data_IF_546805702496
#
_entry.id   IF_546805702496
#
_cell.length_a   1.000
_cell.length_b   1.000
_cell.length_c   1.000
_cell.angle_alpha   90.00
_cell.angle_beta   90.00
_cell.angle_gamma   90.00
#
_symmetry.space_group_name_H-M   'P 1'
#
loop_
_entity.id
_entity.type
_entity.pdbx_description
1 polymer ?
#
# COMPACT_ATOMS: atom_id res chain seq x y z
N UNK A 1 19.10 2.96 24.83
CA UNK A 1 19.02 2.08 23.25
C UNK A 1 18.46 2.49 22.14
N UNK A 2 18.96 2.97 21.23
CA UNK A 2 18.18 3.79 19.60
C UNK A 2 17.08 2.13 19.23
N UNK A 3 15.99 2.42 19.40
CA UNK A 3 15.46 1.25 18.71
C UNK A 3 15.15 1.68 17.42
N UNK A 4 16.13 1.45 16.40
CA UNK A 4 15.81 1.65 14.66
C UNK A 4 14.13 1.15 14.69
N UNK A 5 13.65 2.51 14.22
CA UNK A 5 11.80 2.07 13.84
C UNK A 5 11.95 1.17 12.65
N UNK A 6 10.47 0.28 12.36
CA UNK A 6 10.58 -0.62 11.54
C UNK A 6 9.95 0.43 10.65
N UNK A 7 10.91 0.15 9.24
CA UNK A 7 10.56 -0.06 7.51
C UNK A 7 8.83 -0.27 7.82
N UNK A 8 7.90 0.86 7.15
CA UNK A 8 6.69 -0.22 6.81
C UNK A 8 6.46 -0.12 5.32
N UNK A 9 5.93 -1.21 5.13
CA UNK A 9 5.87 -1.73 3.71
C UNK A 9 4.12 -1.53 3.30
N UNK A 10 4.38 -0.42 2.55
CA UNK A 10 3.05 -0.03 1.59
C UNK A 10 2.64 -0.11 0.54
N UNK A 11 1.38 -0.75 -0.01
CA UNK A 11 1.06 -1.24 -1.34
C UNK A 11 0.06 -0.23 -1.09
N UNK A 12 -0.16 0.59 -2.27
CA UNK A 12 -1.38 1.28 -2.83
C UNK A 12 -1.95 0.92 -4.07
N UNK A 13 -3.51 0.24 -3.78
CA UNK A 13 -3.92 -0.06 -5.33
C UNK A 13 -4.71 0.90 -5.34
N UNK A 14 -4.85 1.72 -5.88
CA UNK A 14 -5.69 3.35 -6.16
C UNK A 14 -5.73 3.21 -7.83
N UNK A 15 -7.14 3.30 -8.58
CA UNK A 15 -6.97 3.37 -10.31
C UNK A 15 -6.73 5.07 -10.57
N UNK A 16 -7.47 5.81 -9.41
CA UNK A 16 -6.71 7.24 -10.26
C UNK A 16 -5.20 7.69 -9.52
N UNK A 17 -4.44 7.93 -11.46
CA UNK A 17 -3.42 8.18 -10.97
C UNK A 17 -2.58 9.68 -9.92
N UNK A 18 -3.70 10.25 -10.13
CA UNK A 18 -3.62 11.83 -8.90
C UNK A 18 -3.66 11.25 -7.87
N UNK A 19 -4.34 10.39 -6.97
CA UNK A 19 -5.06 9.94 -5.74
C UNK A 19 -3.62 9.09 -5.63
N UNK A 20 -3.19 8.24 -6.26
CA UNK A 20 -2.40 7.29 -6.15
C UNK A 20 -1.12 8.04 -5.67
N UNK A 21 -0.41 9.12 -7.14
CA UNK A 21 0.60 9.90 -6.60
C UNK A 21 1.15 11.00 -5.33
N UNK A 22 -0.60 11.11 -5.32
CA UNK A 22 -0.52 12.08 -3.97
C UNK A 22 -0.39 11.15 -2.78
N UNK A 23 -0.95 9.87 -2.48
CA UNK A 23 -0.79 8.95 -1.67
C UNK A 23 0.90 8.55 -1.25
N UNK A 24 1.34 8.29 -2.73
CA UNK A 24 2.85 8.05 -2.55
C UNK A 24 3.75 9.11 -1.86
N UNK A 25 2.86 10.47 -2.43
CA UNK A 25 4.41 11.30 -2.09
C UNK A 25 4.28 11.66 -0.62
N UNK A 26 2.32 11.98 -0.08
CA UNK A 26 2.67 11.96 1.25
C UNK A 26 2.96 10.64 2.24
N UNK A 27 2.90 9.46 1.93
CA UNK A 27 3.54 7.87 2.82
C UNK A 27 4.89 8.48 2.14
N UNK A 28 5.99 8.91 1.33
CA UNK A 28 7.26 8.98 1.58
C UNK A 28 8.09 10.21 2.56
N UNK A 29 6.87 10.88 2.41
CA UNK A 29 7.14 12.55 3.10
C UNK A 29 6.99 11.97 4.94
N UNK A 30 6.37 10.94 5.40
CA UNK A 30 6.51 10.63 6.61
C UNK A 30 7.64 10.37 7.55
N UNK A 31 7.72 11.64 8.49
CA UNK A 31 9.12 11.61 9.28
C UNK A 31 9.55 10.46 9.82
N UNK A 32 8.98 9.94 10.56
CA UNK A 32 9.03 8.04 11.05
C UNK A 32 7.81 7.57 11.45
N UNK A 33 7.63 6.40 10.92
CA UNK A 33 8.80 5.56 10.73
C UNK A 33 8.65 5.69 9.08
N UNK A 34 9.84 5.16 8.54
CA UNK A 34 9.83 5.40 6.58
C UNK A 34 9.00 4.38 6.27
N UNK A 35 8.41 5.15 5.44
CA UNK A 35 7.70 3.61 4.47
C UNK A 35 8.27 3.27 3.06
N UNK A 36 8.57 2.29 2.65
CA UNK A 36 8.26 1.88 1.34
C UNK A 36 7.17 1.56 0.51
N UNK A 37 6.89 2.15 -0.43
CA UNK A 37 5.41 1.95 -0.83
C UNK A 37 5.83 1.56 -2.36
N UNK A 38 5.05 0.66 -2.89
CA UNK A 38 4.67 0.07 -3.74
C UNK A 38 3.18 0.39 -4.44
N UNK A 39 3.00 0.87 -6.01
CA UNK A 39 2.04 0.82 -6.49
C UNK A 39 1.92 -0.65 -6.77
N UNK A 40 0.22 -0.76 -6.94
CA UNK A 40 -0.39 -2.54 -7.52
C UNK A 40 -0.98 -1.81 -8.28
N UNK A 41 -1.30 -2.82 -9.57
CA UNK A 41 -2.75 -1.86 -10.72
C UNK A 41 -2.98 -3.26 -11.39
N UNK A 42 -3.22 -4.47 -10.66
CA UNK A 42 -4.49 -5.15 -10.46
C UNK A 42 -4.44 -6.31 -9.66
N UNK A 43 -5.30 -7.07 -8.92
CA UNK A 43 -5.93 -8.17 -7.91
C UNK A 43 -4.85 -8.88 -7.82
N UNK A 44 -4.11 -9.17 -9.28
CA UNK A 44 -2.95 -10.36 -9.25
C UNK A 44 -1.52 -9.68 -8.51
N UNK A 45 -1.54 -8.58 -8.75
CA UNK A 45 -0.04 -7.66 -8.50
C UNK A 45 -0.44 -7.75 -7.06
N UNK A 46 -1.42 -7.11 -6.33
CA UNK A 46 -2.02 -7.19 -4.75
C UNK A 46 -1.32 -8.71 -4.08
N UNK A 47 -2.35 -9.91 -4.71
CA UNK A 47 -1.85 -10.92 -4.90
C UNK A 47 -0.36 -11.70 -4.29
N UNK A 48 0.71 -10.75 -5.44
CA UNK A 48 1.73 -11.43 -5.43
C UNK A 48 2.91 -10.62 -4.31
N UNK A 49 2.54 -9.30 -4.79
CA UNK A 49 3.05 -7.93 -3.18
C UNK A 49 2.67 -8.38 -1.78
N UNK A 50 1.49 -8.94 -1.92
CA UNK A 50 1.57 -9.66 -0.11
C UNK A 50 2.36 -10.87 0.07
N UNK A 51 2.00 -11.72 -0.66
CA UNK A 51 3.12 -12.84 -0.88
C UNK A 51 4.79 -12.74 -0.72
N UNK A 52 5.35 -11.59 -1.00
CA UNK A 52 6.43 -11.24 -0.90
C UNK A 52 7.45 -10.32 0.12
N UNK A 53 5.75 -9.38 0.47
CA UNK A 53 6.48 -8.62 1.77
C UNK A 53 5.88 -8.99 3.11
N UNK A 54 6.87 -9.13 4.00
CA UNK A 54 6.25 -9.23 5.32
C UNK A 54 5.29 -8.14 6.09
N UNK A 55 4.37 -8.57 6.41
CA UNK A 55 3.23 -7.65 6.87
C UNK A 55 3.38 -6.75 6.51
N UNK A 56 2.81 -6.37 5.05
CA UNK A 56 2.61 -4.87 4.51
C UNK A 56 0.76 -3.82 4.89
N UNK A 57 1.11 -3.31 4.85
CA UNK A 57 -0.08 -2.32 4.96
C UNK A 57 -0.71 -2.12 3.62
N UNK A 58 -2.16 -2.46 3.28
CA UNK A 58 -2.50 -2.60 2.27
C UNK A 58 -3.59 -1.33 2.34
N UNK A 59 -3.29 -0.17 1.30
CA UNK A 59 -4.11 0.83 0.88
C UNK A 59 -5.26 0.43 -0.42
N UNK A 60 -6.43 0.11 -0.33
CA UNK A 60 -7.14 -0.14 -1.70
C UNK A 60 -8.54 0.84 -2.19
N UNK A 61 -8.24 1.77 -3.14
CA UNK A 61 -9.74 2.24 -3.53
C UNK A 61 -10.56 1.10 -3.54
N UNK A 62 -11.63 1.49 -2.70
CA UNK A 62 -12.91 0.22 -3.11
C UNK A 62 -13.42 -0.36 -4.72
N UNK A 63 -13.30 0.54 -5.37
CA UNK A 63 -13.53 0.00 -6.59
C UNK A 63 -12.58 0.02 -7.59
N UNK A 64 -11.01 -0.44 -6.59
CA UNK A 64 -10.12 -1.00 -7.33
C UNK A 64 -10.19 -2.72 -7.84
N UNK A 65 -10.11 -2.51 -9.56
CA UNK A 65 -10.73 -4.34 -10.18
C UNK A 65 -12.15 -4.38 -9.98
N UNK A 66 -13.18 -3.47 -9.11
CA UNK A 66 -14.18 -3.66 -8.80
C UNK A 66 -14.90 -4.68 -8.17
N UNK A 67 -13.71 -4.88 -6.98
CA UNK A 67 -13.72 -6.37 -5.86
C UNK A 67 -13.60 -5.61 -4.53
N UNK A 68 -13.73 -4.82 -4.04
CA UNK A 68 -13.68 -4.75 -2.70
C UNK A 68 -15.44 -4.38 -1.82
N UNK A 69 -15.80 -5.75 -1.53
CA UNK A 69 -16.78 -5.43 -0.52
C UNK A 69 -16.15 -5.80 0.65
N UNK A 70 -16.19 -5.13 1.82
CA UNK A 70 -15.40 -5.99 2.83
C UNK A 70 -16.28 -7.03 3.76
N UNK A 71 -18.00 -7.55 3.50
CA UNK A 71 -18.60 -8.39 4.13
C UNK A 71 -18.26 -9.56 3.45
N UNK A 72 -17.24 -9.51 2.40
CA UNK A 72 -16.86 -10.69 1.64
C UNK A 72 -15.73 -11.59 1.62
N UNK A 73 -14.91 -10.88 2.05
CA UNK A 73 -13.65 -11.03 2.48
C UNK A 73 -13.15 -11.26 4.27
#
# INVERSE_FOLDING_TARGET
MNRQLPMLNVIVAEPAPIIAAGLVHCLRALPQPRCSVVEAHSADDIRRLVSEQSSPILIVNPNFGGVFDPQTV
#
